data_IF_321777282181
#
_entry.id   IF_321777282181
#
_cell.length_a   1.000
_cell.length_b   1.000
_cell.length_c   1.000
_cell.angle_alpha   90.00
_cell.angle_beta   90.00
_cell.angle_gamma   90.00
#
_symmetry.space_group_name_H-M   'P 1'
#
loop_
_entity.id
_entity.type
_entity.pdbx_description
1 polymer ?
#
# COMPACT_ATOMS: atom_id res chain seq x y z
N UNK A 1 -0.57 -4.35 20.52
CA UNK A 1 -2.25 -4.97 21.12
C UNK A 1 -1.66 -6.51 20.37
N UNK A 2 -1.63 -7.75 20.86
CA UNK A 2 -2.28 -8.85 20.06
C UNK A 2 -2.80 -9.19 19.13
N UNK A 3 -2.91 -9.36 18.22
CA UNK A 3 -3.42 -10.13 16.76
C UNK A 3 -5.38 -10.53 17.12
N UNK A 4 -5.01 -11.55 18.08
CA UNK A 4 -7.26 -12.27 18.23
C UNK A 4 -7.77 -10.95 18.72
N UNK A 5 -6.98 -9.69 18.64
CA UNK A 5 -8.61 -8.80 19.23
C UNK A 5 -8.42 -8.47 17.73
N UNK A 6 -8.00 -8.41 17.21
CA UNK A 6 -8.10 -7.88 15.63
C UNK A 6 -8.39 -8.60 14.29
N UNK A 7 -8.36 -9.86 14.65
CA UNK A 7 -8.39 -10.62 13.60
C UNK A 7 -10.22 -11.08 13.01
N UNK A 8 -9.82 -10.91 11.57
CA UNK A 8 -11.79 -11.31 11.26
C UNK A 8 -11.33 -12.55 10.67
N UNK A 9 -12.69 -13.12 11.25
CA UNK A 9 -12.96 -14.63 10.36
C UNK A 9 -12.93 -14.60 9.40
N UNK A 10 -11.81 -15.89 8.70
CA UNK A 10 -11.43 -16.11 7.27
C UNK A 10 -10.57 -15.44 6.25
N UNK A 11 -10.06 -14.13 7.79
CA UNK A 11 -9.01 -13.22 7.52
C UNK A 11 -7.64 -14.12 7.98
N UNK A 12 -6.41 -13.29 7.41
CA UNK A 12 -5.48 -13.37 7.83
C UNK A 12 -4.78 -12.18 7.93
N UNK A 13 -4.25 -11.01 8.99
CA UNK A 13 -3.81 -10.62 9.18
C UNK A 13 -2.26 -10.12 8.96
N UNK A 14 -1.74 -9.47 8.50
CA UNK A 14 -0.44 -8.38 8.34
C UNK A 14 -0.66 -6.78 8.49
N UNK A 15 0.14 -6.26 9.35
CA UNK A 15 0.28 -5.14 10.08
C UNK A 15 1.90 -4.58 9.77
N UNK A 16 1.95 -3.84 10.14
CA UNK A 16 3.01 -2.83 10.47
C UNK A 16 2.63 -1.70 11.33
N UNK A 17 2.83 -2.07 13.04
CA UNK A 17 2.56 -1.45 13.70
C UNK A 17 3.28 -0.21 14.15
N UNK A 18 3.18 1.16 14.35
CA UNK A 18 3.81 2.28 15.23
C UNK A 18 4.69 1.54 16.13
N UNK A 19 6.09 2.41 16.06
CA UNK A 19 7.21 1.72 17.53
C UNK A 19 7.13 0.39 17.45
N UNK A 20 6.95 -0.44 16.50
CA UNK A 20 7.21 -1.72 16.26
C UNK A 20 9.06 -1.78 16.82
N UNK A 21 10.07 -0.82 15.61
CA UNK A 21 11.15 -0.59 16.19
C UNK A 21 12.00 0.55 16.88
N UNK A 22 11.33 1.23 17.44
CA UNK A 22 11.42 2.43 18.53
C UNK A 22 12.22 3.63 17.62
N UNK A 23 11.42 3.52 16.54
CA UNK A 23 11.89 4.66 15.03
C UNK A 23 11.02 5.66 14.93
N UNK A 24 9.70 5.33 15.08
CA UNK A 24 8.68 6.26 15.35
C UNK A 24 8.45 6.98 16.10
N UNK A 25 8.37 8.31 16.23
CA UNK A 25 8.00 9.63 17.41
C UNK A 25 6.45 9.33 17.14
N UNK A 26 5.74 8.85 17.23
CA UNK A 26 4.12 8.64 17.18
C UNK A 26 3.85 7.20 17.77
N UNK A 27 3.42 7.20 19.22
CA UNK A 27 2.83 6.15 20.29
C UNK A 27 1.32 5.63 18.88
N UNK A 28 1.56 4.52 18.94
CA UNK A 28 -0.14 3.69 18.53
C UNK A 28 -0.23 3.94 17.01
N UNK A 29 -0.87 2.98 16.59
CA UNK A 29 -1.29 3.09 15.15
C UNK A 29 -0.59 2.09 14.15
N UNK A 30 -0.79 2.49 12.80
CA UNK A 30 -0.30 1.32 11.88
C UNK A 30 -0.65 1.29 10.70
N UNK A 31 -0.67 0.67 9.81
CA UNK A 31 -0.89 -0.04 8.54
C UNK A 31 -1.25 -1.71 8.53
N UNK A 32 -2.37 -2.12 8.24
CA UNK A 32 -2.36 -3.54 8.12
C UNK A 32 -3.57 -4.03 6.68
N UNK A 33 -3.43 -4.87 6.78
CA UNK A 33 -3.85 -5.99 5.42
C UNK A 33 -4.32 -7.25 6.01
N UNK A 34 -5.98 -7.06 5.56
CA UNK A 34 -6.50 -8.42 5.71
C UNK A 34 -6.32 -9.05 4.62
N UNK A 35 -5.92 -10.35 4.39
CA UNK A 35 -5.88 -11.35 3.42
C UNK A 35 -7.47 -12.50 3.89
N UNK A 36 -7.90 -13.08 2.46
CA UNK A 36 -8.85 -13.87 2.71
C UNK A 36 -7.88 -15.50 2.60
N UNK A 37 -8.69 -16.37 3.82
CA UNK A 37 -7.35 -17.74 3.89
C UNK A 37 -7.35 -18.49 2.89
N UNK A 38 -7.85 -18.20 1.71
CA UNK A 38 -8.09 -18.80 -0.06
C UNK A 38 -7.17 -18.68 -0.79
N UNK A 39 -7.04 -17.31 -0.52
CA UNK A 39 -5.87 -16.63 -0.62
C UNK A 39 -4.31 -16.85 -0.73
N UNK A 40 -3.53 -17.04 -1.83
CA UNK A 40 -1.72 -17.67 -1.45
C UNK A 40 -1.28 -16.15 -0.97
N UNK A 41 -0.80 -15.87 0.03
CA UNK A 41 0.76 -14.93 0.06
C UNK A 41 1.76 -15.56 0.10
N UNK A 42 2.52 -14.83 -0.95
CA UNK A 42 3.82 -15.56 -1.25
C UNK A 42 5.22 -14.89 -0.92
N UNK A 43 4.56 -13.74 -0.65
CA UNK A 43 5.84 -12.35 0.35
C UNK A 43 5.16 -11.47 1.09
N UNK A 44 5.66 -10.83 2.40
CA UNK A 44 5.40 -9.48 2.78
C UNK A 44 6.48 -8.64 3.15
N UNK A 45 6.07 -7.19 2.88
CA UNK A 45 7.10 -6.46 3.06
C UNK A 45 6.48 -5.47 4.18
N UNK A 46 7.94 -4.90 5.12
CA UNK A 46 7.10 -4.23 5.84
C UNK A 46 8.66 -3.02 6.18
N UNK A 47 8.28 -1.79 5.81
CA UNK A 47 8.66 -0.25 5.95
C UNK A 47 9.20 -0.04 7.29
N UNK A 48 10.42 -0.16 7.32
CA UNK A 48 10.78 0.49 8.56
C UNK A 48 11.38 1.83 8.94
N UNK A 49 11.15 2.37 7.50
CA UNK A 49 11.32 4.12 7.85
C UNK A 49 9.79 4.64 7.28
N UNK A 50 8.56 4.44 7.16
CA UNK A 50 7.40 4.77 6.58
C UNK A 50 6.23 3.71 6.52
N UNK A 51 5.23 4.28 6.96
CA UNK A 51 4.08 3.67 7.00
C UNK A 51 3.54 2.82 6.13
N UNK A 52 3.95 1.82 5.54
CA UNK A 52 3.67 1.05 4.65
C UNK A 52 3.99 -0.79 4.88
N UNK A 53 3.48 -1.33 4.56
CA UNK A 53 3.29 -2.97 3.99
C UNK A 53 2.88 -3.03 2.83
N UNK A 54 3.73 -4.09 2.14
CA UNK A 54 3.63 -4.16 1.00
C UNK A 54 3.29 -5.86 1.33
N UNK A 55 2.14 -6.48 1.07
CA UNK A 55 2.01 -8.02 0.79
C UNK A 55 1.63 -8.90 -0.75
N UNK A 56 2.53 -9.65 -1.22
CA UNK A 56 2.29 -10.11 -2.46
C UNK A 56 1.44 -11.51 -2.47
N UNK A 57 0.41 -11.43 -3.36
CA UNK A 57 -0.19 -12.63 -3.54
C UNK A 57 0.06 -13.46 -4.51
N UNK A 58 -0.04 -14.50 -4.52
CA UNK A 58 -0.60 -15.38 -6.29
C UNK A 58 -2.07 -15.27 -6.33
N UNK A 59 -2.46 -15.29 -7.21
CA UNK A 59 -4.18 -15.36 -7.23
C UNK A 59 -4.14 -16.67 -7.95
N UNK A 60 -5.21 -17.29 -8.10
CA UNK A 60 -5.54 -18.24 -8.82
C UNK A 60 -5.30 -18.46 -10.05
N UNK A 61 -4.99 -17.56 -11.21
CA UNK A 61 -5.11 -17.67 -11.82
C UNK A 61 -3.27 -17.77 -12.63
N UNK A 62 -2.48 -17.91 -11.63
CA UNK A 62 -0.97 -17.33 -11.89
C UNK A 62 -0.66 -16.34 -11.48
N UNK A 63 -1.30 -15.15 -11.40
CA UNK A 63 -0.63 -13.89 -11.78
C UNK A 63 -0.20 -13.19 -10.28
N UNK A 64 0.83 -12.46 -10.42
CA UNK A 64 1.15 -12.07 -8.87
C UNK A 64 0.48 -10.13 -8.81
N UNK A 65 -0.13 -10.40 -7.52
CA UNK A 65 -0.60 -9.03 -7.17
C UNK A 65 0.08 -8.87 -6.29
N UNK A 66 0.79 -7.37 -5.90
CA UNK A 66 1.41 -6.71 -5.08
C UNK A 66 0.88 -5.61 -4.42
N UNK A 67 0.37 -5.86 -3.17
CA UNK A 67 -0.44 -4.95 -2.61
C UNK A 67 0.21 -3.96 -1.80
N UNK A 68 0.14 -2.95 -1.44
CA UNK A 68 0.64 -1.55 -0.52
C UNK A 68 -0.75 -1.18 0.39
N UNK A 69 -0.51 -1.24 1.28
CA UNK A 69 -0.84 -0.21 2.34
C UNK A 69 -0.16 1.01 3.04
N UNK A 70 -0.71 2.01 2.68
CA UNK A 70 0.38 3.06 3.10
C UNK A 70 -0.54 3.85 3.42
N UNK A 71 -0.12 4.70 4.81
CA UNK A 71 -0.50 6.27 5.51
C UNK A 71 0.65 7.38 4.71
N UNK A 72 0.09 7.80 4.73
CA UNK A 72 0.92 9.35 4.47
C UNK A 72 0.79 10.63 5.32
N UNK A 73 1.18 10.45 6.70
CA UNK A 73 0.66 11.89 7.36
C UNK A 73 0.69 12.97 7.31
N UNK A 74 -0.05 13.74 7.57
CA UNK A 74 -0.49 15.02 7.06
C UNK A 74 0.65 16.29 7.86
N UNK A 75 1.66 15.69 9.12
CA UNK A 75 2.69 16.46 9.25
C UNK A 75 3.84 14.66 9.40
N UNK A 76 4.69 15.19 8.62
CA UNK A 76 6.06 14.05 8.47
C UNK A 76 7.32 15.16 8.50
N UNK A 77 8.35 14.27 8.73
CA UNK A 77 9.47 14.87 8.80
C UNK A 77 10.87 14.58 7.98
N UNK A 78 10.36 13.88 6.76
CA UNK A 78 11.15 13.50 5.22
C UNK A 78 10.63 13.94 4.30
N UNK A 79 11.20 13.70 2.92
CA UNK A 79 10.93 14.46 1.89
C UNK A 79 9.75 13.81 1.07
N UNK A 80 8.82 14.67 0.53
CA UNK A 80 8.01 13.39 0.02
C UNK A 80 8.21 12.62 -1.10
N UNK A 81 9.57 13.70 -2.04
CA UNK A 81 10.35 12.62 -3.14
C UNK A 81 10.98 11.64 -2.76
N UNK A 82 11.17 11.62 -1.18
CA UNK A 82 12.42 9.64 -0.93
C UNK A 82 11.21 9.20 -0.64
N UNK A 83 10.08 9.24 0.08
CA UNK A 83 9.13 8.15 -0.03
C UNK A 83 8.46 8.05 -1.23
N UNK A 84 8.65 8.55 -2.53
CA UNK A 84 8.08 8.47 -3.41
C UNK A 84 9.05 7.30 -4.64
N UNK A 85 10.67 7.59 -4.25
CA UNK A 85 11.27 6.96 -5.05
C UNK A 85 11.38 5.27 -4.28
N UNK A 86 11.65 5.53 -2.48
CA UNK A 86 10.81 4.56 -1.99
C UNK A 86 10.16 3.36 -2.48
N UNK A 87 9.01 3.98 -3.19
CA UNK A 87 7.70 3.05 -3.33
C UNK A 87 8.23 2.61 -4.61
N UNK A 88 9.01 3.36 -6.12
CA UNK A 88 9.36 2.61 -6.89
C UNK A 88 10.18 1.74 -7.03
N UNK A 89 11.30 2.42 -6.06
CA UNK A 89 12.38 1.19 -5.98
C UNK A 89 12.28 -0.36 -5.86
N UNK A 90 10.86 -0.18 -4.59
CA UNK A 90 10.92 -1.41 -4.21
C UNK A 90 9.58 -2.18 -5.77
N UNK A 91 9.06 -0.95 -6.13
CA UNK A 91 8.37 -1.53 -7.14
C UNK A 91 8.81 -1.99 -7.85
N UNK A 92 10.05 -1.92 -8.86
CA UNK A 92 10.61 -2.11 -10.08
C UNK A 92 11.76 -3.05 -9.72
N UNK A 93 11.76 -3.33 -8.36
CA UNK A 93 12.70 -4.52 -8.21
C UNK A 93 11.56 -5.76 -7.97
N UNK A 94 10.02 -5.27 -8.24
CA UNK A 94 9.41 -6.55 -7.97
C UNK A 94 8.89 -6.95 -9.49
N UNK A 95 8.98 -6.02 -10.20
CA UNK A 95 8.56 -5.90 -11.89
C UNK A 95 9.76 -6.17 -12.68
N UNK A 96 11.02 -6.26 -12.15
CA UNK A 96 12.10 -6.88 -12.55
C UNK A 96 12.20 -8.08 -12.67
N UNK A 97 11.59 -8.67 -11.93
CA UNK A 97 12.13 -10.36 -11.49
C UNK A 97 10.56 -10.97 -11.70
N UNK A 98 9.15 -10.25 -12.26
CA UNK A 98 8.12 -10.66 -12.13
C UNK A 98 7.43 -9.14 -13.18
N UNK A 99 7.90 -9.31 -14.36
CA UNK A 99 7.23 -8.10 -15.68
C UNK A 99 5.53 -7.81 -15.22
N UNK A 100 4.79 -9.24 -14.83
CA UNK A 100 3.44 -9.40 -15.04
C UNK A 100 2.75 -8.97 -13.72
N UNK A 101 3.56 -8.55 -12.65
CA UNK A 101 2.55 -7.80 -11.46
C UNK A 101 1.70 -7.19 -11.61
N UNK A 102 0.86 -7.32 -10.85
CA UNK A 102 0.52 -6.23 -10.79
C UNK A 102 -0.04 -5.82 -9.24
N UNK A 103 0.55 -4.36 -9.53
CA UNK A 103 0.66 -3.32 -8.11
C UNK A 103 -0.63 -2.60 -7.94
N UNK A 104 -1.17 -2.51 -6.60
CA UNK A 104 -2.03 -2.04 -6.25
C UNK A 104 -1.75 -1.62 -4.94
N UNK A 105 -1.77 0.20 -4.83
CA UNK A 105 -1.40 0.97 -3.95
C UNK A 105 -2.42 1.73 -3.00
N UNK A 106 -2.65 1.30 -2.03
CA UNK A 106 -4.16 1.99 -1.31
C UNK A 106 -4.07 2.24 -0.03
N UNK A 107 -4.74 3.60 0.62
CA UNK A 107 -4.81 3.43 1.81
C UNK A 107 -5.18 5.48 2.19
N UNK A 108 -4.95 6.14 3.06
CA UNK A 108 -4.68 7.43 3.37
C UNK A 108 -3.87 8.47 3.35
N UNK A 109 -4.08 8.75 2.26
CA UNK A 109 -2.32 9.77 1.83
C UNK A 109 -2.58 11.04 1.82
N UNK A 110 -3.22 11.92 2.69
CA UNK A 110 -3.37 12.69 3.08
C UNK A 110 -3.18 13.98 1.66
N UNK A 111 -2.44 14.54 1.69
CA UNK A 111 -1.52 15.80 0.85
C UNK A 111 -0.73 15.25 0.14
N UNK A 112 -0.38 13.51 0.24
CA UNK A 112 0.68 13.24 -1.18
C UNK A 112 0.04 13.49 -2.77
N UNK A 113 1.32 14.41 -3.35
CA UNK A 113 1.59 14.44 -4.60
C UNK A 113 0.73 13.21 -5.34
N UNK A 114 -0.28 12.96 -5.76
CA UNK A 114 -0.75 11.77 -6.19
C UNK A 114 -0.20 11.72 -7.98
N UNK A 115 -0.42 13.20 -8.48
CA UNK A 115 0.24 13.26 -10.03
C UNK A 115 1.17 13.28 -10.55
N UNK A 116 1.98 13.98 -9.14
CA UNK A 116 3.99 13.13 -9.01
C UNK A 116 4.18 11.83 -9.41
N UNK A 117 3.67 10.74 -8.30
CA UNK A 117 3.57 9.77 -7.86
C UNK A 117 2.68 8.92 -9.60
N UNK A 118 1.84 9.34 -10.11
CA UNK A 118 1.23 8.55 -11.53
C UNK A 118 2.82 9.07 -12.71
N UNK A 119 3.09 10.75 -12.18
CA UNK A 119 4.25 10.71 -13.72
C UNK A 119 5.41 9.77 -13.47
N UNK A 120 5.86 9.50 -12.39
CA UNK A 120 7.12 9.25 -12.18
C UNK A 120 6.81 7.53 -12.18
N UNK A 121 6.10 7.02 -11.53
CA UNK A 121 5.61 5.74 -11.72
C UNK A 121 4.93 4.42 -12.78
N UNK A 122 3.86 5.61 -13.67
CA UNK A 122 3.35 5.24 -14.53
C UNK A 122 2.18 4.66 -14.41
N UNK A 123 1.63 5.09 -12.85
CA UNK A 123 0.01 3.94 -12.20
C UNK A 123 -0.70 5.36 -12.61
N UNK A 124 -1.84 4.81 -12.16
CA UNK A 124 -3.13 5.37 -12.45
C UNK A 124 -3.78 5.46 -10.93
N UNK A 125 -4.37 6.12 -10.47
CA UNK A 125 -5.44 6.88 -9.33
C UNK A 125 -6.80 6.06 -9.88
N UNK A 126 -7.18 5.32 -9.07
CA UNK A 126 -8.49 5.02 -8.92
C UNK A 126 -9.56 5.59 -9.00
N UNK A 127 -9.07 6.58 -7.63
CA UNK A 127 -10.49 7.12 -7.11
C UNK A 127 -10.80 8.44 -7.26
N UNK A 128 -12.07 8.92 -7.71
CA UNK A 128 -11.81 10.19 -8.42
C UNK A 128 -12.96 10.84 -7.71
N UNK A 129 -13.59 10.95 -6.97
CA UNK A 129 -14.11 11.18 -5.70
C UNK A 129 -13.75 11.89 -4.40
N UNK A 130 -14.61 12.60 -3.66
CA UNK A 130 -13.92 12.91 -2.18
C UNK A 130 -13.97 11.71 -1.75
N UNK A 131 -13.25 11.46 -0.65
CA UNK A 131 -13.80 10.47 0.43
C UNK A 131 -13.61 11.25 1.43
N UNK A 132 -12.87 12.91 1.65
CA UNK A 132 -13.68 13.05 3.16
C UNK A 132 -13.85 14.57 2.93
N UNK A 133 -15.48 14.88 2.84
CA UNK A 133 -15.88 16.58 2.87
C UNK A 133 -15.73 15.99 1.37
N UNK A 134 -14.76 17.37 0.92
CA UNK A 134 -15.18 18.21 -0.67
C UNK A 134 -13.40 17.35 -1.64
N UNK A 135 -12.78 16.83 -0.43
CA UNK A 135 -11.12 16.10 -0.87
C UNK A 135 -11.17 14.97 -1.08
N UNK A 136 -10.34 14.59 -1.45
CA UNK A 136 -10.04 13.35 -1.72
C UNK A 136 -8.69 12.58 -1.07
N UNK A 137 -8.61 12.44 0.48
CA UNK A 137 -7.72 11.56 1.13
C UNK A 137 -6.81 10.30 0.56
N UNK A 138 -7.85 9.96 0.70
CA UNK A 138 -7.74 8.23 0.82
C UNK A 138 -8.00 7.98 -1.01
N UNK A 139 -7.13 7.52 -1.51
CA UNK A 139 -7.02 6.75 -2.69
C UNK A 139 -6.46 5.57 -3.34
N UNK A 140 -6.37 4.86 -4.11
CA UNK A 140 -6.10 3.64 -3.97
C UNK A 140 -5.14 3.97 -6.39
N UNK A 141 -4.06 3.23 -6.00
CA UNK A 141 -2.89 3.64 -7.91
C UNK A 141 -3.21 2.26 -8.20
N UNK A 142 -2.63 1.91 -9.10
CA UNK A 142 -2.58 0.34 -10.25
C UNK A 142 -1.71 0.84 -11.45
N UNK A 143 -0.51 0.21 -11.46
CA UNK A 143 -0.21 -0.04 -13.23
C UNK A 143 -0.85 -0.70 -14.07
N UNK A 144 -2.07 -0.83 -13.07
CA UNK A 144 -2.82 -1.95 -14.95
C UNK A 144 -4.01 -1.76 -14.73
N UNK A 145 -4.32 -0.06 -14.66
CA UNK A 145 -6.41 0.31 -14.55
C UNK A 145 -7.14 -0.32 -15.78
N UNK A 146 -6.05 -1.09 -16.78
CA UNK A 146 -6.91 -1.96 -17.75
C UNK A 146 -7.66 -2.91 -17.14
N UNK A 147 -7.44 -3.60 -15.77
CA UNK A 147 -8.41 -4.55 -14.66
C UNK A 147 -9.16 -4.05 -14.12
N UNK A 148 -9.25 -2.68 -13.46
CA UNK A 148 -10.05 -1.99 -12.42
C UNK A 148 -11.01 -0.92 -13.24
N UNK A 149 -10.97 -0.89 -14.35
CA UNK A 149 -11.83 0.22 -15.19
C UNK A 149 -13.25 -0.51 -15.17
N UNK A 150 -14.16 0.36 -15.33
CA UNK A 150 -15.50 -0.14 -15.54
C UNK A 150 -15.59 0.07 -16.88
N UNK A 151 -16.40 -1.23 -17.48
CA UNK A 151 -16.87 -1.84 -18.44
C UNK A 151 -17.89 -0.90 -18.81
#
# INVERSE_FOLDING_TARGET
MPDAVVTIHNYSIFRRDRSWEGRDMRAKGGVAIYVRNNLKVIDIYRSSLYELIGVTLLLPTGNRMLIYGLYHPPRHNYLESDLLDYLINISDDVLDKYPDTVIVCGGDLNSLDIKHLEELSGWDAMVDFSTRGNTCLDNCLTNRIDLFSKC
#
